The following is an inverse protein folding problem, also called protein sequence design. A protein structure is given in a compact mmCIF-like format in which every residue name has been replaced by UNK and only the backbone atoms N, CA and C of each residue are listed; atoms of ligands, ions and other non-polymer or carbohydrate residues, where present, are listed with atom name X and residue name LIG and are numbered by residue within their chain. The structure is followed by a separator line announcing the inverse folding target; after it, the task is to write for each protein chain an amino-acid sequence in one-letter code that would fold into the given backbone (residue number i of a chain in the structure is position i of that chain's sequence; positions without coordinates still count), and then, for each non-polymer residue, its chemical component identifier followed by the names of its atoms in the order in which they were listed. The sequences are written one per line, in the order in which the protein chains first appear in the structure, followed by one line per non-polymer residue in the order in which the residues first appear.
data_IF_993218117031
#
_entry.id   IF_993218117031
#
_cell.length_a   1.000
_cell.length_b   1.000
_cell.length_c   1.000
_cell.angle_alpha   90.00
_cell.angle_beta   90.00
_cell.angle_gamma   90.00
#
_symmetry.space_group_name_H-M   'P 1'
#
loop_
_entity.id
_entity.type
_entity.pdbx_description
1 polymer ?
#
# COMPACT_ATOMS: atom_id res chain seq x y z
N UNK A 1 -57.63 6.33 19.41
CA UNK A 1 -56.78 6.96 19.67
C UNK A 1 -55.55 5.44 19.70
N UNK A 2 -54.46 5.95 18.66
CA UNK A 2 -53.64 4.98 18.29
C UNK A 2 -52.15 4.94 17.79
N UNK A 3 -51.60 6.45 17.31
CA UNK A 3 -51.27 7.07 16.05
C UNK A 3 -49.84 7.88 17.31
N UNK A 4 -49.88 8.07 18.10
CA UNK A 4 -48.86 9.00 19.26
C UNK A 4 -47.74 7.55 20.09
N UNK A 5 -48.35 6.91 20.51
CA UNK A 5 -48.08 5.76 20.98
C UNK A 5 -46.61 5.22 20.37
N UNK A 6 -46.75 4.97 19.03
CA UNK A 6 -45.71 4.09 17.70
C UNK A 6 -44.81 5.38 17.49
N UNK A 7 -45.10 6.57 17.66
CA UNK A 7 -44.10 7.53 17.61
C UNK A 7 -43.21 7.85 18.57
N UNK A 8 -43.53 7.79 20.22
CA UNK A 8 -42.88 8.12 21.16
C UNK A 8 -41.77 6.95 21.51
N UNK A 9 -42.36 5.77 21.06
CA UNK A 9 -41.26 4.10 20.90
C UNK A 9 -40.44 4.35 20.12
N UNK A 10 -40.98 4.68 18.68
CA UNK A 10 -39.90 4.78 17.82
C UNK A 10 -39.12 5.76 17.91
N UNK A 11 -39.12 6.96 18.35
CA UNK A 11 -38.06 7.94 18.60
C UNK A 11 -36.98 7.66 19.88
N UNK A 12 -37.67 6.60 21.32
CA UNK A 12 -37.10 6.74 21.87
C UNK A 12 -35.84 5.04 21.45
N UNK A 13 -36.45 4.36 20.65
CA UNK A 13 -35.28 3.62 20.22
C UNK A 13 -34.16 4.17 19.85
N UNK A 14 -34.65 5.18 17.95
CA UNK A 14 -33.50 5.91 17.70
C UNK A 14 -32.60 6.46 18.93
N UNK A 15 -32.84 7.64 19.55
CA UNK A 15 -32.49 7.84 20.82
C UNK A 15 -31.50 7.01 21.67
N UNK A 16 -32.10 5.91 21.49
CA UNK A 16 -31.01 4.99 21.79
C UNK A 16 -29.79 4.62 21.08
N UNK A 17 -30.12 4.32 19.88
CA UNK A 17 -28.90 3.98 18.74
C UNK A 17 -28.57 4.95 18.67
N UNK A 18 -28.84 6.46 19.12
CA UNK A 18 -27.47 7.53 18.83
C UNK A 18 -26.60 7.16 20.04
N UNK A 19 -27.56 7.40 21.23
CA UNK A 19 -26.74 7.14 22.67
C UNK A 19 -25.68 5.78 22.45
N UNK A 20 -25.68 4.68 22.16
CA UNK A 20 -25.06 4.15 21.90
C UNK A 20 -23.44 4.01 20.78
N UNK A 21 -23.89 5.12 19.77
CA UNK A 21 -22.94 5.15 19.05
C UNK A 21 -22.23 6.19 19.70
N UNK A 22 -22.66 7.39 20.60
CA UNK A 22 -21.81 8.45 20.79
C UNK A 22 -20.84 7.10 21.90
N UNK A 23 -21.66 6.52 22.82
CA UNK A 23 -21.10 5.51 23.74
C UNK A 23 -19.88 4.96 23.02
N UNK A 24 -20.01 4.49 21.59
CA UNK A 24 -19.04 3.39 21.46
C UNK A 24 -17.75 4.26 20.62
N UNK A 25 -18.17 5.62 20.33
CA UNK A 25 -17.09 6.57 19.88
C UNK A 25 -16.52 7.31 20.90
N UNK A 26 -16.77 7.47 22.29
CA UNK A 26 -16.39 8.01 23.22
C UNK A 26 -15.40 6.95 23.78
N UNK A 27 -15.60 5.87 23.87
CA UNK A 27 -15.14 4.80 24.96
C UNK A 27 -13.98 3.85 23.99
N UNK A 28 -14.42 4.03 22.54
CA UNK A 28 -13.42 3.17 21.77
C UNK A 28 -12.16 4.28 21.34
N UNK A 29 -11.11 3.82 20.74
CA UNK A 29 -10.04 3.99 20.20
C UNK A 29 -9.99 3.48 18.79
N UNK A 30 -9.63 4.55 17.90
CA UNK A 30 -9.20 3.87 16.80
C UNK A 30 -8.37 2.80 16.48
N UNK A 31 -8.10 2.08 17.26
CA UNK A 31 -7.28 1.21 17.36
C UNK A 31 -8.18 -0.51 18.16
N UNK A 32 -8.96 -0.15 18.53
CA UNK A 32 -9.96 -1.01 19.47
C UNK A 32 -11.33 -1.09 18.49
N UNK A 33 -11.66 -0.19 17.67
CA UNK A 33 -13.00 -0.40 16.62
C UNK A 33 -12.46 -0.80 16.05
N UNK A 34 -13.22 -2.33 15.67
CA UNK A 34 -13.23 -3.62 14.74
C UNK A 34 -13.90 -2.74 13.18
N UNK A 35 -13.49 -3.43 12.20
CA UNK A 35 -14.46 -3.35 10.92
C UNK A 35 -15.98 -3.13 10.91
N UNK A 36 -16.47 -4.16 12.04
CA UNK A 36 -17.95 -4.59 11.66
C UNK A 36 -18.43 -3.33 12.89
N UNK A 37 -17.86 -3.27 13.54
CA UNK A 37 -18.71 -2.18 14.92
C UNK A 37 -18.37 -0.91 14.29
N UNK A 38 -17.23 -0.61 13.10
CA UNK A 38 -17.52 0.54 12.44
C UNK A 38 -18.33 1.05 11.19
N UNK A 39 -18.25 -0.61 10.99
CA UNK A 39 -20.04 -0.39 9.56
C UNK A 39 -21.53 -0.09 10.47
N UNK A 40 -21.34 -1.07 12.11
CA UNK A 40 -23.05 -0.93 12.42
C UNK A 40 -22.81 0.90 12.96
N UNK A 41 -21.86 1.42 13.29
CA UNK A 41 -21.86 2.81 13.57
C UNK A 41 -22.46 3.72 12.86
N UNK A 42 -21.73 3.57 11.21
CA UNK A 42 -21.98 3.83 10.38
C UNK A 42 -23.88 4.04 9.44
N UNK A 43 -24.12 2.57 9.67
CA UNK A 43 -25.17 2.25 9.64
C UNK A 43 -26.49 3.06 10.44
N UNK A 44 -26.29 2.78 11.78
CA UNK A 44 -27.43 3.42 12.93
C UNK A 44 -27.08 5.17 12.71
N UNK A 45 -25.84 5.56 12.51
CA UNK A 45 -25.86 6.96 12.50
C UNK A 45 -26.61 7.22 11.08
N UNK A 46 -26.54 6.94 9.59
CA UNK A 46 -27.08 6.89 8.29
C UNK A 46 -28.89 6.79 9.02
N UNK A 47 -29.74 5.31 9.24
CA UNK A 47 -30.97 5.20 9.98
C UNK A 47 -31.25 6.23 10.83
N UNK A 48 -30.65 6.61 11.80
CA UNK A 48 -30.85 8.03 12.81
C UNK A 48 -31.60 8.99 11.31
N UNK A 49 -30.14 9.10 11.10
CA UNK A 49 -30.48 10.86 9.72
C UNK A 49 -31.78 10.63 9.07
N UNK A 50 -32.18 9.35 8.31
CA UNK A 50 -33.33 9.08 7.09
C UNK A 50 -34.49 9.31 7.91
N UNK A 51 -34.55 8.96 9.49
CA UNK A 51 -35.72 9.16 10.21
C UNK A 51 -36.30 10.28 10.28
N UNK A 52 -34.99 11.38 10.31
CA UNK A 52 -35.40 12.93 10.09
C UNK A 52 -34.90 13.36 11.48
N UNK A 53 -33.91 12.86 12.17
CA UNK A 53 -33.09 12.95 13.33
C UNK A 53 -32.14 13.91 12.23
N UNK A 54 -31.69 15.36 13.21
CA UNK A 54 -30.72 16.27 12.25
C UNK A 54 -29.73 15.87 13.40
N UNK A 55 -28.57 15.31 12.84
CA UNK A 55 -27.10 14.67 13.50
C UNK A 55 -25.95 14.68 12.78
N UNK A 56 -25.94 15.92 12.00
CA UNK A 56 -25.06 16.46 11.08
C UNK A 56 -23.75 16.20 11.95
N UNK A 57 -23.43 16.41 13.04
CA UNK A 57 -22.25 16.66 13.82
C UNK A 57 -21.92 15.22 13.91
N UNK A 58 -22.62 14.36 14.10
CA UNK A 58 -22.39 12.73 15.15
C UNK A 58 -22.27 11.80 13.39
N UNK A 59 -22.76 12.59 12.13
CA UNK A 59 -22.22 11.87 10.78
C UNK A 59 -21.00 12.31 10.24
N UNK A 60 -20.68 13.61 10.47
CA UNK A 60 -19.27 14.15 10.35
C UNK A 60 -18.03 13.51 10.98
N UNK A 61 -18.72 13.20 11.98
CA UNK A 61 -17.45 12.79 13.40
C UNK A 61 -17.34 11.25 13.03
N UNK A 62 -18.34 10.24 12.43
CA UNK A 62 -18.60 8.68 12.18
C UNK A 62 -17.37 9.01 11.16
N UNK A 63 -18.39 10.11 9.98
CA UNK A 63 -17.27 10.16 8.69
C UNK A 63 -15.41 10.28 8.61
N UNK A 64 -14.79 11.21 9.84
CA UNK A 64 -13.93 11.13 10.16
C UNK A 64 -13.19 9.92 10.80
N UNK A 65 -13.61 9.21 11.47
CA UNK A 65 -13.53 8.06 12.05
C UNK A 65 -13.39 6.96 11.21
N UNK A 66 -14.09 6.95 10.04
CA UNK A 66 -14.18 5.20 9.02
C UNK A 66 -12.77 5.80 8.00
N UNK A 67 -12.66 7.50 7.83
CA UNK A 67 -11.65 7.97 6.93
C UNK A 67 -10.13 7.77 7.88
N UNK A 68 -10.09 8.07 8.98
CA UNK A 68 -8.99 7.35 9.39
C UNK A 68 -8.73 5.65 9.66
N UNK A 69 -9.66 5.31 9.78
CA UNK A 69 -9.34 3.70 9.99
C UNK A 69 -9.15 3.76 8.60
N UNK A 70 -9.37 3.24 7.32
CA UNK A 70 -9.12 3.36 6.19
C UNK A 70 -7.89 3.88 5.70
N UNK A 71 -7.48 5.19 6.35
CA UNK A 71 -6.19 5.54 6.17
C UNK A 71 -5.18 5.09 6.79
N UNK A 72 -5.60 4.25 8.30
CA UNK A 72 -4.26 3.53 8.99
C UNK A 72 -4.22 1.80 7.99
N UNK A 73 -5.27 1.67 7.54
CA UNK A 73 -4.81 0.45 6.75
C UNK A 73 -4.38 -0.13 5.44
N UNK A 74 -4.58 1.62 4.61
CA UNK A 74 -3.33 2.40 3.65
C UNK A 74 -2.41 1.75 4.19
N UNK A 75 -1.85 2.57 5.25
CA UNK A 75 -0.60 2.91 5.59
C UNK A 75 0.38 1.83 5.87
N UNK A 76 -0.34 0.77 6.75
CA UNK A 76 -0.09 -0.37 7.08
C UNK A 76 0.34 -1.74 5.59
N UNK A 77 -0.31 -1.33 4.66
CA UNK A 77 -0.18 -1.67 3.04
C UNK A 77 1.30 -1.13 2.85
N UNK A 78 0.88 0.27 2.69
CA UNK A 78 2.71 0.55 2.20
C UNK A 78 3.58 0.61 2.89
N UNK A 79 3.89 0.04 3.71
CA UNK A 79 5.12 0.03 4.93
C UNK A 79 5.39 -1.47 4.51
N UNK A 80 4.02 -2.49 4.21
CA UNK A 80 4.65 -3.83 3.70
C UNK A 80 5.22 -3.73 1.98
N UNK A 81 4.72 -3.29 1.44
CA UNK A 81 5.41 -3.02 0.11
C UNK A 81 6.51 -2.21 0.02
N UNK A 82 6.67 -1.02 1.21
CA UNK A 82 8.43 -0.54 1.11
C UNK A 82 9.30 -1.89 1.92
N UNK A 83 8.68 -2.63 2.44
CA UNK A 83 9.97 -3.81 3.26
C UNK A 83 10.06 -4.83 1.75
N UNK A 84 8.66 -5.09 1.11
CA UNK A 84 9.16 -5.85 -0.14
C UNK A 84 9.90 -5.44 -0.75
N UNK A 85 10.19 -3.99 -1.18
CA UNK A 85 10.75 -3.33 -2.24
C UNK A 85 12.26 -3.25 -1.66
N UNK A 86 12.57 -2.81 -0.61
CA UNK A 86 13.82 -3.01 0.06
C UNK A 86 14.16 -4.41 -0.14
N UNK A 87 13.73 -6.06 0.39
CA UNK A 87 14.35 -6.83 0.35
C UNK A 87 14.53 -7.24 -1.08
N UNK A 88 13.46 -6.76 -2.53
CA UNK A 88 13.70 -7.24 -3.65
C UNK A 88 15.13 -6.62 -4.18
N UNK A 89 15.36 -5.69 -3.70
CA UNK A 89 16.59 -4.37 -3.83
C UNK A 89 17.38 -5.44 -3.45
N UNK A 90 17.90 -5.52 -2.13
CA UNK A 90 19.11 -6.56 -1.74
C UNK A 90 19.42 -7.09 -2.09
N UNK A 91 18.43 -8.50 -2.43
CA UNK A 91 18.30 -9.72 -3.45
C UNK A 91 19.00 -9.50 -5.17
N UNK A 92 18.76 -8.18 -5.71
CA UNK A 92 19.14 -7.90 -7.02
C UNK A 92 20.92 -7.28 -6.77
N UNK A 93 21.04 -6.83 -5.78
CA UNK A 93 22.29 -5.92 -5.74
C UNK A 93 23.16 -7.72 -5.95
N UNK A 94 23.05 -8.88 -4.67
CA UNK A 94 23.48 -9.82 -4.41
C UNK A 94 23.36 -10.81 -5.78
N UNK A 95 22.71 -10.63 -6.64
CA UNK A 95 22.45 -10.90 -7.78
C UNK A 95 23.81 -10.19 -8.53
N UNK A 96 23.21 -9.22 -9.36
CA UNK A 96 24.45 -8.49 -9.72
C UNK A 96 26.16 -8.41 -9.04
N UNK A 97 26.11 -8.95 -7.82
CA UNK A 97 27.88 -9.32 -7.30
C UNK A 97 28.18 -10.49 -7.43
N UNK A 98 27.08 -11.35 -7.71
CA UNK A 98 27.43 -13.15 -8.52
C UNK A 98 27.32 -12.73 -9.55
N UNK A 99 27.48 -11.82 -10.52
CA UNK A 99 26.80 -12.04 -12.21
C UNK A 99 28.45 -11.71 -12.21
N UNK A 100 29.22 -10.21 -11.61
CA UNK A 100 30.76 -9.84 -11.53
C UNK A 100 31.55 -10.57 -11.37
N UNK A 101 31.05 -11.44 -10.12
CA UNK A 101 32.25 -12.50 -9.73
C UNK A 101 32.11 -13.92 -10.88
N UNK A 102 31.26 -13.91 -11.40
CA UNK A 102 31.14 -15.45 -12.45
C UNK A 102 31.98 -14.85 -13.92
N UNK A 103 31.91 -13.20 -14.32
CA UNK A 103 32.08 -12.74 -15.40
C UNK A 103 34.12 -13.03 -15.37
N UNK A 104 34.71 -12.45 -13.66
CA UNK A 104 35.88 -12.75 -13.76
C UNK A 104 36.27 -13.93 -13.80
N UNK A 105 35.37 -15.21 -13.13
CA UNK A 105 36.00 -16.54 -13.50
C UNK A 105 35.85 -16.79 -14.75
N UNK A 106 34.62 -16.60 -15.38
CA UNK A 106 34.56 -17.27 -17.47
C UNK A 106 35.99 -16.31 -17.67
N UNK A 107 36.07 -14.76 -17.81
CA UNK A 107 37.18 -14.37 -17.84
C UNK A 107 38.80 -15.28 -17.86
N UNK A 108 39.15 -15.15 -15.97
CA UNK A 108 40.07 -16.53 -15.97
C UNK A 108 40.22 -17.51 -16.76
N UNK A 109 39.24 -18.67 -16.81
CA UNK A 109 39.46 -19.92 -17.12
C UNK A 109 39.66 -19.50 -18.87
N UNK A 110 38.72 -18.63 -19.53
CA UNK A 110 39.15 -17.84 -21.01
C UNK A 110 41.25 -17.91 -21.08
N UNK A 111 41.38 -17.45 -20.28
CA UNK A 111 42.51 -16.86 -20.22
C UNK A 111 43.40 -17.39 -19.85
N UNK A 112 43.08 -18.71 -18.89
CA UNK A 112 44.02 -19.61 -19.39
C UNK A 112 43.86 -20.89 -20.15
N UNK A 113 42.39 -21.32 -20.61
CA UNK A 113 42.62 -22.37 -21.83
C UNK A 113 43.32 -21.48 -23.49
N UNK A 114 43.01 -19.86 -23.42
CA UNK A 114 43.62 -19.60 -24.58
C UNK A 114 45.34 -19.29 -24.27
N UNK A 115 45.93 -19.16 -22.86
CA UNK A 115 47.11 -19.16 -22.44
C UNK A 115 47.90 -20.26 -22.67
N UNK A 116 47.07 -21.26 -22.08
CA UNK A 116 47.54 -22.97 -22.50
C UNK A 116 47.76 -23.18 -23.42
N UNK A 117 47.96 -22.85 -25.27
CA UNK A 117 47.58 -23.23 -26.35
C UNK A 117 47.54 -24.48 -26.70
N UNK A 118 45.82 -24.15 -26.56
CA UNK A 118 45.00 -25.69 -27.56
C UNK A 118 45.09 -24.59 -28.84
N UNK A 119 45.73 -25.34 -29.46
CA UNK A 119 45.45 -24.53 -31.19
C UNK A 119 44.15 -25.03 -31.45
N UNK A 120 43.41 -23.40 -32.09
CA UNK A 120 42.43 -23.53 -32.72
C UNK A 120 41.32 -24.45 -32.73
N UNK A 121 39.78 -23.63 -32.03
CA UNK A 121 38.89 -23.63 -32.89
C UNK A 121 37.79 -22.42 -32.68
N UNK A 122 37.36 -21.51 -33.13
CA UNK A 122 36.90 -20.49 -33.81
C UNK A 122 34.97 -20.61 -33.01
N UNK A 123 34.97 -20.30 -31.88
CA UNK A 123 33.54 -20.17 -31.68
C UNK A 123 32.91 -18.85 -31.01
N UNK A 124 32.57 -18.26 -32.18
CA UNK A 124 31.33 -17.28 -31.53
C UNK A 124 31.74 -16.27 -30.74
N UNK A 125 31.88 -14.56 -31.57
CA UNK A 125 31.46 -13.93 -30.69
C UNK A 125 30.46 -13.48 -29.91
N UNK A 126 30.35 -13.83 -29.07
CA UNK A 126 28.89 -13.45 -28.08
C UNK A 126 29.40 -11.86 -27.74
N UNK A 127 28.48 -11.06 -28.18
CA UNK A 127 28.28 -9.71 -28.55
C UNK A 127 27.96 -9.01 -26.95
N UNK A 128 28.53 -8.90 -26.48
CA UNK A 128 28.45 -8.30 -25.08
C UNK A 128 27.86 -6.77 -24.97
N UNK A 129 26.63 -6.39 -24.56
CA UNK A 129 25.88 -5.53 -24.38
C UNK A 129 26.88 -4.46 -23.71
N UNK A 130 27.51 -3.42 -24.08
CA UNK A 130 28.67 -2.65 -23.01
C UNK A 130 27.45 -2.13 -21.63
N UNK A 131 27.58 -2.08 -20.61
CA UNK A 131 27.14 -1.84 -19.74
C UNK A 131 26.69 -0.39 -19.48
N UNK A 132 27.26 0.63 -20.48
CA UNK A 132 26.81 1.97 -20.62
C UNK A 132 25.43 1.87 -21.31
N UNK A 133 24.78 0.79 -22.09
CA UNK A 133 23.32 0.93 -22.60
C UNK A 133 22.69 0.28 -21.76
N UNK A 134 23.05 -0.70 -20.84
CA UNK A 134 22.36 -1.23 -19.67
C UNK A 134 21.93 0.25 -18.31
N UNK A 135 23.24 0.58 -17.99
CA UNK A 135 22.75 1.83 -17.22
C UNK A 135 21.88 3.21 -17.98
N UNK A 136 21.79 2.88 -19.23
CA UNK A 136 20.91 4.11 -20.22
C UNK A 136 19.80 3.73 -19.81
N UNK A 137 19.25 2.36 -20.11
CA UNK A 137 17.61 1.82 -19.60
C UNK A 137 17.55 2.13 -18.17
N UNK A 138 18.20 2.06 -17.56
CA UNK A 138 17.92 2.04 -15.82
C UNK A 138 17.62 3.90 -15.70
N UNK A 139 18.21 4.93 -15.96
CA UNK A 139 18.51 5.81 -16.07
C UNK A 139 17.00 6.35 -16.77
N UNK A 140 16.83 5.92 -17.76
CA UNK A 140 15.56 6.62 -18.43
C UNK A 140 13.91 5.76 -17.94
N UNK A 141 14.38 4.93 -17.61
CA UNK A 141 13.37 4.13 -16.47
C UNK A 141 13.05 5.12 -15.48
N UNK A 142 14.09 5.57 -14.91
CA UNK A 142 13.74 6.48 -13.81
C UNK A 142 13.10 8.03 -13.95
N UNK A 143 13.90 8.32 -15.02
CA UNK A 143 13.36 9.80 -15.39
C UNK A 143 12.15 10.12 -15.44
N UNK A 144 11.04 8.20 -16.28
CA UNK A 144 9.90 8.70 -16.52
C UNK A 144 8.79 8.48 -15.08
N UNK A 145 9.99 8.14 -13.77
CA UNK A 145 8.73 8.17 -12.43
C UNK A 145 9.25 9.26 -12.08
N UNK A 146 10.06 10.28 -11.70
CA UNK A 146 10.16 11.31 -11.37
C UNK A 146 8.89 12.08 -11.49
N UNK A 147 8.39 11.88 -13.05
CA UNK A 147 7.22 13.30 -13.53
C UNK A 147 5.78 12.86 -12.35
N UNK A 148 5.63 11.74 -11.45
CA UNK A 148 4.87 11.68 -10.81
C UNK A 148 4.63 12.78 -9.71
N UNK A 149 5.76 13.32 -9.06
CA UNK A 149 6.04 13.67 -7.91
C UNK A 149 6.07 15.32 -8.50
N UNK A 150 6.31 15.52 -9.71
CA UNK A 150 6.11 17.27 -9.81
C UNK A 150 4.90 17.61 -10.00
N UNK A 151 3.38 16.73 -10.53
CA UNK A 151 2.17 16.80 -10.41
C UNK A 151 1.49 17.24 -8.94
N UNK A 152 2.12 16.75 -7.78
CA UNK A 152 0.79 16.69 -7.13
C UNK A 152 1.42 17.98 -6.16
N UNK A 153 2.70 19.29 -6.32
CA UNK A 153 3.29 20.05 -5.76
C UNK A 153 2.32 21.55 -6.48
N UNK A 154 1.63 22.14 -7.07
CA UNK A 154 1.11 22.94 -7.70
C UNK A 154 -0.84 22.78 -7.50
#
# INVERSE_FOLDING_TARGET
MGSILKSVAAKSAILELVADVVNRLCNHTLKTLGSDELQLIEKHTADAVAVGFNLEWLQQRVNKVVAASKYKVRLMELDELDQQIYAARKSLMEMELRHTVWMEEVADIKDEIEGKGFGGSSLGLVRSIPLSEMARVIEGFWACSVSVDDVFMQ
#
